data_IF_916579588017
#
_entry.id   IF_916579588017
#
_cell.length_a   1.000
_cell.length_b   1.000
_cell.length_c   1.000
_cell.angle_alpha   90.00
_cell.angle_beta   90.00
_cell.angle_gamma   90.00
#
_symmetry.space_group_name_H-M   'P 1'
#
loop_
_entity.id
_entity.type
_entity.pdbx_description
1 polymer ?
#
# COMPACT_ATOMS: atom_id res chain seq x y z
N UNK A 1 21.24 -17.16 16.38
CA UNK A 1 19.65 -16.67 17.01
C UNK A 1 19.07 -18.06 16.93
N UNK A 2 17.65 -18.59 17.78
CA UNK A 2 17.70 -19.56 17.48
C UNK A 2 15.85 -19.56 16.37
N UNK A 3 15.69 -18.38 16.10
CA UNK A 3 14.61 -17.63 15.41
C UNK A 3 12.99 -18.07 15.64
N UNK A 4 12.86 -18.14 17.26
CA UNK A 4 12.17 -17.92 18.21
C UNK A 4 11.43 -16.62 17.91
N UNK A 5 9.79 -16.85 18.08
CA UNK A 5 9.33 -15.16 18.51
C UNK A 5 9.21 -15.41 19.83
N UNK A 6 9.56 -13.98 20.53
CA UNK A 6 9.52 -13.08 21.61
C UNK A 6 8.28 -12.76 21.90
N UNK A 7 7.91 -12.29 20.94
CA UNK A 7 6.36 -11.05 21.39
C UNK A 7 5.91 -10.88 20.05
N UNK A 8 4.21 -10.66 20.09
CA UNK A 8 3.48 -10.47 18.66
C UNK A 8 2.05 -9.50 18.99
N UNK A 9 2.38 -8.78 17.90
CA UNK A 9 1.29 -7.52 18.54
C UNK A 9 0.07 -7.52 17.24
N UNK A 10 -0.87 -7.06 17.40
CA UNK A 10 -1.51 -6.14 16.10
C UNK A 10 -2.63 -5.43 15.98
N UNK A 11 -2.76 -4.23 15.22
CA UNK A 11 -3.30 -3.41 15.13
C UNK A 11 -4.24 -3.34 13.88
N UNK A 12 -5.45 -3.51 14.16
CA UNK A 12 -6.64 -3.19 13.25
C UNK A 12 -6.27 -2.51 11.98
N UNK A 13 -6.87 -2.54 11.44
CA UNK A 13 -7.07 -1.28 10.12
C UNK A 13 -8.53 -1.61 9.23
N UNK A 14 -8.83 -0.06 9.10
CA UNK A 14 -10.47 -0.63 8.52
C UNK A 14 -9.98 -0.06 6.71
N UNK A 15 -11.26 -0.97 5.98
CA UNK A 15 -10.60 -0.12 4.68
C UNK A 15 -11.95 0.12 3.75
N UNK A 16 -11.81 1.32 3.49
CA UNK A 16 -12.86 2.45 3.04
C UNK A 16 -13.15 2.06 1.33
N UNK A 17 -14.22 1.86 1.14
CA UNK A 17 -15.06 1.18 -0.15
C UNK A 17 -16.51 2.58 -0.29
N UNK A 18 -15.70 3.72 -0.98
CA UNK A 18 -16.72 4.78 -0.82
C UNK A 18 -17.62 4.80 -2.26
N UNK A 19 -17.08 3.73 -3.49
CA UNK A 19 -17.66 3.60 -4.14
C UNK A 19 -16.95 1.83 -5.06
N UNK A 20 -18.12 1.17 -5.75
CA UNK A 20 -18.02 -0.22 -6.18
C UNK A 20 -16.86 -0.54 -6.52
N UNK A 21 -16.11 -1.07 -6.44
CA UNK A 21 -14.98 -1.69 -6.84
C UNK A 21 -13.61 -0.68 -5.88
N UNK A 22 -14.14 0.60 -5.24
CA UNK A 22 -13.05 1.53 -4.22
C UNK A 22 -13.02 0.25 -3.53
N UNK A 23 -11.47 0.59 -3.23
CA UNK A 23 -10.58 0.00 -1.77
C UNK A 23 -9.39 0.79 -1.36
N UNK A 24 -9.74 1.59 -0.64
CA UNK A 24 -8.63 2.94 -0.11
C UNK A 24 -8.52 2.44 1.28
N UNK A 25 -7.26 3.15 2.10
CA UNK A 25 -6.89 3.53 3.02
C UNK A 25 -6.04 4.68 3.32
N UNK A 26 -6.10 5.29 4.37
CA UNK A 26 -5.26 6.45 4.80
C UNK A 26 -3.97 5.86 5.48
N UNK A 27 -2.63 6.34 4.79
CA UNK A 27 -1.47 6.14 4.81
C UNK A 27 -1.04 6.74 6.64
N UNK A 28 -1.90 7.37 7.12
CA UNK A 28 -1.49 8.06 8.24
C UNK A 28 -2.15 6.86 9.52
N UNK A 29 -3.06 6.22 8.84
CA UNK A 29 -3.77 5.32 9.62
C UNK A 29 -2.92 3.80 10.14
N UNK A 30 -1.71 3.49 9.04
CA UNK A 30 -0.71 2.69 9.00
C UNK A 30 0.32 3.18 9.55
N UNK A 31 0.63 4.50 9.89
CA UNK A 31 1.69 5.01 10.81
C UNK A 31 0.84 4.90 12.19
N UNK A 32 0.13 5.26 12.55
CA UNK A 32 -1.07 5.43 13.94
C UNK A 32 -1.10 3.90 14.38
N UNK A 33 -1.24 3.23 13.87
CA UNK A 33 -1.36 1.34 14.13
C UNK A 33 0.25 0.60 13.99
N UNK A 34 1.19 1.32 13.86
CA UNK A 34 2.04 0.98 13.77
C UNK A 34 2.57 1.29 15.62
N UNK A 35 2.58 2.98 15.09
CA UNK A 35 2.89 3.21 16.87
C UNK A 35 2.08 2.62 17.97
N UNK A 36 1.26 2.31 17.66
CA UNK A 36 0.28 1.90 18.73
C UNK A 36 0.96 0.47 19.33
N UNK A 37 1.08 -0.16 18.45
CA UNK A 37 1.83 -2.01 18.53
C UNK A 37 2.72 -1.82 18.56
N UNK A 38 3.82 -0.63 18.34
CA UNK A 38 5.56 -0.61 19.27
C UNK A 38 5.15 -0.29 20.45
N UNK A 39 4.29 0.68 21.27
CA UNK A 39 3.82 0.91 22.12
C UNK A 39 3.45 -0.01 23.15
N UNK A 40 2.84 -0.37 22.63
CA UNK A 40 2.40 -1.95 23.41
C UNK A 40 3.58 -3.20 23.51
N UNK A 41 4.15 -3.73 22.77
CA UNK A 41 5.60 -4.09 22.70
C UNK A 41 6.94 -3.60 23.33
N UNK A 42 6.25 -2.45 23.82
CA UNK A 42 7.60 -1.73 24.79
C UNK A 42 6.94 -1.73 25.84
N UNK A 43 5.65 -1.70 26.24
CA UNK A 43 5.24 -1.81 27.82
C UNK A 43 5.42 -3.50 27.74
N UNK A 44 5.37 -4.00 27.24
CA UNK A 44 5.07 -5.61 27.54
C UNK A 44 6.45 -6.13 27.85
N UNK A 45 7.47 -5.98 26.83
CA UNK A 45 8.48 -6.70 26.58
C UNK A 45 10.26 -5.41 26.30
N UNK A 46 10.34 -4.72 26.64
CA UNK A 46 10.77 -3.61 27.28
C UNK A 46 12.60 -4.09 26.73
N UNK A 47 12.56 -4.77 27.74
CA UNK A 47 14.27 -5.36 27.86
C UNK A 47 14.96 -6.27 26.42
N UNK A 48 13.25 -7.04 25.83
CA UNK A 48 13.94 -7.81 24.20
C UNK A 48 14.07 -7.11 23.51
N UNK A 49 12.65 -6.28 23.08
CA UNK A 49 12.74 -5.01 22.36
C UNK A 49 14.16 -3.75 22.49
N UNK A 50 14.78 -3.78 23.65
CA UNK A 50 15.86 -3.22 23.49
C UNK A 50 17.46 -3.95 22.93
N UNK A 51 17.07 -4.93 22.68
CA UNK A 51 18.10 -5.94 22.15
C UNK A 51 18.11 -5.94 20.57
N UNK A 52 17.01 -5.66 20.41
CA UNK A 52 16.39 -5.66 18.60
C UNK A 52 17.76 -5.09 17.92
N UNK A 53 18.39 -5.62 16.44
CA UNK A 53 19.48 -5.05 15.67
C UNK A 53 19.03 -4.91 14.42
N UNK A 54 17.92 -5.10 13.87
CA UNK A 54 17.68 -5.07 12.68
C UNK A 54 16.28 -5.15 12.70
N UNK A 55 15.53 -4.67 11.77
CA UNK A 55 14.23 -4.53 11.43
C UNK A 55 13.91 -5.07 10.03
N UNK A 56 12.79 -6.10 9.57
CA UNK A 56 12.22 -6.46 8.28
C UNK A 56 10.95 -5.67 8.08
N UNK A 57 10.96 -5.22 7.49
CA UNK A 57 9.60 -4.75 6.98
C UNK A 57 8.91 -5.38 5.44
N UNK A 58 7.45 -5.54 5.78
CA UNK A 58 6.71 -6.54 4.71
C UNK A 58 5.43 -5.54 4.96
N UNK A 59 4.98 -5.65 4.00
CA UNK A 59 3.49 -5.08 3.37
C UNK A 59 2.61 -5.68 2.10
N UNK A 60 1.13 -5.22 2.45
CA UNK A 60 0.64 -5.19 1.30
C UNK A 60 1.06 -4.66 0.22
N UNK A 61 1.26 -5.89 -1.04
CA UNK A 61 2.41 -4.86 -2.38
C UNK A 61 0.75 -4.00 -3.76
N UNK A 62 1.24 -2.97 -4.59
CA UNK A 62 0.68 -2.88 -5.38
C UNK A 62 -0.30 -1.48 -4.93
N UNK A 63 0.04 -0.92 -3.76
CA UNK A 63 -0.89 -0.06 -3.12
C UNK A 63 -0.24 1.01 -4.00
N UNK A 64 -1.07 2.27 -4.45
CA UNK A 64 -0.22 3.40 -4.56
C UNK A 64 -0.64 4.63 -3.73
N UNK A 65 0.32 5.06 -3.24
CA UNK A 65 0.47 6.21 -2.27
C UNK A 65 1.25 7.48 -2.96
N UNK A 66 0.74 8.12 -3.06
CA UNK A 66 1.08 9.45 -4.03
C UNK A 66 1.45 10.50 -3.31
N UNK A 67 2.51 11.23 -3.24
CA UNK A 67 3.38 12.19 -2.48
C UNK A 67 3.21 13.50 -3.33
N UNK A 68 3.38 14.51 -2.57
CA UNK A 68 3.67 15.60 -3.13
C UNK A 68 5.13 16.00 -2.92
N UNK A 69 5.68 17.57 -3.28
CA UNK A 69 7.07 17.32 -3.44
C UNK A 69 7.50 17.74 -1.82
N UNK A 70 6.56 17.86 -0.73
CA UNK A 70 7.04 17.91 0.76
C UNK A 70 6.68 16.86 1.73
N UNK A 71 6.65 15.74 0.66
CA UNK A 71 6.68 14.42 1.69
C UNK A 71 4.96 14.34 1.94
N UNK A 72 3.96 15.25 1.75
CA UNK A 72 2.67 15.24 1.82
C UNK A 72 1.48 14.38 1.30
N UNK A 73 0.96 13.22 1.68
CA UNK A 73 -0.08 12.62 1.26
C UNK A 73 -1.39 13.13 0.69
N UNK A 74 -1.60 12.70 -1.30
CA UNK A 74 -1.95 14.15 -2.04
C UNK A 74 -3.67 12.78 -1.60
N UNK A 75 -3.56 11.91 -1.40
CA UNK A 75 -5.31 11.20 -1.12
C UNK A 75 -4.85 9.59 -0.50
N UNK A 76 -6.37 9.18 -0.05
CA UNK A 76 -6.19 7.94 0.59
C UNK A 76 -5.65 6.89 -0.79
N UNK A 77 -4.65 6.04 -0.05
CA UNK A 77 -3.78 4.76 -0.92
C UNK A 77 -4.77 4.05 -1.99
N UNK A 78 -4.54 3.75 -3.05
CA UNK A 78 -5.54 2.91 -3.78
C UNK A 78 -4.99 1.73 -3.73
N UNK A 79 -5.91 0.76 -3.14
CA UNK A 79 -5.40 -0.54 -2.63
C UNK A 79 -5.21 -1.69 -3.41
N UNK A 80 -4.48 -3.05 -3.39
CA UNK A 80 -3.93 -4.00 -4.13
C UNK A 80 -5.23 -4.81 -4.84
N UNK A 81 -6.35 -5.01 -3.97
CA UNK A 81 -7.70 -5.03 -4.10
C UNK A 81 -8.65 -3.86 -5.07
N UNK A 82 -7.99 -3.15 -5.12
CA UNK A 82 -9.11 -1.92 -6.18
C UNK A 82 -9.11 -2.12 -7.65
N UNK A 83 -10.52 -2.00 -7.93
CA UNK A 83 -10.85 -2.31 -9.39
C UNK A 83 -11.21 -1.39 -10.21
N UNK A 84 -10.78 -0.14 -9.89
CA UNK A 84 -11.18 1.28 -10.34
C UNK A 84 -10.73 1.37 -11.24
N UNK A 85 -9.79 1.20 -11.88
CA UNK A 85 -8.45 1.84 -13.03
C UNK A 85 -8.93 0.09 -14.40
N UNK A 86 -9.89 -0.05 -13.90
CA UNK A 86 -10.10 -1.74 -15.31
C UNK A 86 -9.54 -1.05 -16.58
N UNK A 87 -10.65 -0.19 -17.19
CA UNK A 87 -10.66 1.03 -18.53
C UNK A 87 -9.33 0.78 -18.98
N UNK A 88 -8.36 1.43 -17.78
CA UNK A 88 -6.89 2.33 -18.37
C UNK A 88 -5.91 0.36 -18.09
N UNK A 89 -6.17 -0.84 -17.41
CA UNK A 89 -5.32 -1.74 -18.23
C UNK A 89 -5.93 -2.18 -19.59
N UNK A 90 -7.01 -1.96 -20.07
CA UNK A 90 -7.45 -2.53 -21.23
C UNK A 90 -6.66 -1.54 -22.61
N UNK A 91 -6.56 -0.25 -21.82
CA UNK A 91 -5.85 0.68 -23.09
C UNK A 91 -4.33 0.71 -22.71
N UNK A 92 -3.67 0.38 -21.97
CA UNK A 92 -2.41 -0.08 -21.30
C UNK A 92 -1.76 -0.81 -22.46
N UNK A 93 -2.95 -2.32 -22.20
CA UNK A 93 -2.36 -3.60 -22.80
C UNK A 93 -2.35 -3.15 -24.68
N UNK A 94 -3.63 -1.94 -24.75
CA UNK A 94 -3.69 -2.31 -26.45
C UNK A 94 -2.84 -1.62 -27.18
N UNK A 95 -2.05 -0.10 -25.86
CA UNK A 95 -0.95 0.50 -26.72
C UNK A 95 0.56 0.02 -26.42
N UNK A 96 0.40 -1.15 -25.96
CA UNK A 96 1.31 -1.36 -25.64
C UNK A 96 1.48 -3.02 -25.26
N UNK A 97 0.51 -3.90 -26.75
CA UNK A 97 1.12 -5.84 -26.39
C UNK A 97 1.98 -6.00 -26.21
N UNK A 98 3.41 -5.56 -26.06
CA UNK A 98 4.31 -6.54 -25.39
C UNK A 98 4.67 -5.95 -23.65
N UNK A 99 3.60 -5.33 -22.97
CA UNK A 99 4.13 -5.10 -21.73
C UNK A 99 4.22 -6.52 -20.96
N UNK A 100 3.64 -7.45 -21.18
CA UNK A 100 3.82 -8.64 -20.37
C UNK A 100 5.21 -9.34 -20.42
N UNK A 101 5.90 -9.35 -21.56
CA UNK A 101 7.47 -9.52 -22.33
C UNK A 101 8.15 -8.48 -21.12
N UNK A 102 7.96 -7.13 -21.08
CA UNK A 102 8.60 -6.35 -20.31
C UNK A 102 8.58 -6.65 -18.56
N UNK A 103 7.18 -6.72 -17.95
CA UNK A 103 7.11 -6.72 -16.63
C UNK A 103 6.72 -7.97 -16.10
N UNK A 104 7.16 -9.25 -16.83
CA UNK A 104 6.57 -10.20 -17.00
C UNK A 104 5.21 -10.54 -16.59
N UNK A 105 3.81 -10.02 -15.98
CA UNK A 105 2.76 -9.86 -16.06
C UNK A 105 1.70 -8.93 -17.09
N UNK A 106 0.11 -9.40 -16.77
CA UNK A 106 -0.42 -8.58 -17.64
C UNK A 106 -0.86 -6.83 -16.73
N UNK A 107 -1.32 -6.10 -17.35
CA UNK A 107 -2.23 -5.11 -16.48
C UNK A 107 -3.16 -5.31 -15.42
N UNK A 108 -2.95 -5.17 -14.83
CA UNK A 108 -4.16 -5.55 -13.81
C UNK A 108 -4.93 -4.36 -12.38
N UNK A 109 -6.30 -4.22 -12.73
CA UNK A 109 -6.53 -2.63 -12.16
C UNK A 109 -6.14 -2.88 -10.76
N UNK A 110 -5.53 -3.84 -10.11
CA UNK A 110 -5.04 -3.71 -9.03
C UNK A 110 -3.59 -3.59 -8.75
N UNK A 111 -2.54 -3.45 -9.62
CA UNK A 111 -1.13 -3.14 -10.08
C UNK A 111 -0.82 -1.19 -9.96
N UNK A 112 -0.44 -0.80 -9.71
CA UNK A 112 0.24 0.43 -9.91
C UNK A 112 -0.16 1.38 -10.68
N UNK A 113 0.22 0.96 -12.12
CA UNK A 113 0.58 1.66 -13.33
C UNK A 113 -0.73 2.16 -13.61
N UNK A 114 -1.93 1.47 -13.70
CA UNK A 114 -3.45 1.49 -14.27
C UNK A 114 -4.08 2.33 -13.53
N UNK A 115 -3.39 2.33 -11.73
CA UNK A 115 -4.14 3.34 -10.87
C UNK A 115 -3.66 4.91 -11.49
N UNK A 116 -2.49 4.91 -11.81
CA UNK A 116 -1.95 6.44 -12.27
C UNK A 116 -2.59 6.62 -13.07
N UNK A 117 -2.49 5.79 -14.07
CA UNK A 117 -3.08 6.14 -15.31
C UNK A 117 -4.55 7.10 -15.15
N UNK A 118 -5.05 5.86 -13.95
CA UNK A 118 -6.49 6.34 -13.87
C UNK A 118 -6.86 7.89 -13.15
N UNK A 119 -5.61 7.99 -12.48
CA UNK A 119 -5.69 9.49 -11.75
C UNK A 119 -5.42 10.31 -12.54
N UNK A 120 -4.37 10.11 -13.33
CA UNK A 120 -3.97 11.01 -14.68
C UNK A 120 -5.09 11.89 -15.21
N UNK A 121 -6.62 10.81 -15.30
CA UNK A 121 -7.65 10.84 -16.06
C UNK A 121 -8.75 11.61 -15.39
N UNK A 122 -8.52 11.08 -13.87
CA UNK A 122 -9.36 11.29 -13.52
C UNK A 122 -9.51 12.18 -11.71
N UNK A 123 -8.32 12.75 -11.34
CA UNK A 123 -7.89 13.76 -10.83
C UNK A 123 -6.23 14.72 -11.45
N UNK A 124 -6.41 14.92 -12.16
CA UNK A 124 -5.60 15.40 -13.10
C UNK A 124 -4.60 16.37 -12.03
N UNK A 125 -5.34 17.03 -11.17
CA UNK A 125 -5.26 18.14 -10.15
C UNK A 125 -4.02 17.65 -9.12
N UNK A 126 -4.09 16.11 -8.69
CA UNK A 126 -3.79 15.12 -8.29
C UNK A 126 -2.07 14.65 -8.43
N UNK A 127 -1.76 14.80 -9.69
CA UNK A 127 -1.22 13.88 -10.77
C UNK A 127 -0.15 14.61 -11.22
#
# INVERSE_FOLDING_TARGET
>A
ESHRIVATTGMPLSVQRPQPLWSEQQPADWWAALEAGMGTLKAEHGTALARVRGIGLSGQMHGAVTLDGDDTVLRPAILWNDGRSAPQCEQMMAACPWLPAITGNLAMPGFTAPKLAWMREHEPELF
#
